data_IF_259452762873
#
_entry.id   IF_259452762873
#
_cell.length_a   1.000
_cell.length_b   1.000
_cell.length_c   1.000
_cell.angle_alpha   90.00
_cell.angle_beta   90.00
_cell.angle_gamma   90.00
#
_symmetry.space_group_name_H-M   'P 1'
#
loop_
_entity.id
_entity.type
_entity.pdbx_description
1 polymer ?
#
# COMPACT_ATOMS: atom_id res chain seq x y z
N UNK A 1 1.92 -12.61 -22.05
CA UNK A 1 0.55 -12.80 -21.97
C UNK A 1 0.48 -10.87 -21.08
N UNK A 2 -0.01 -10.20 -22.55
CA UNK A 2 -0.30 -9.14 -21.17
C UNK A 2 -1.55 -9.24 -20.41
N UNK A 3 -1.64 -8.59 -19.37
CA UNK A 3 -2.66 -8.51 -18.12
C UNK A 3 -3.54 -7.22 -18.56
N UNK A 4 -4.69 -7.10 -19.05
CA UNK A 4 -5.39 -6.35 -19.03
C UNK A 4 -5.92 -4.93 -17.46
N UNK A 5 -5.37 -5.99 -16.64
CA UNK A 5 -5.78 -5.66 -15.37
C UNK A 5 -5.33 -6.39 -14.23
N UNK A 6 -4.72 -6.24 -12.88
CA UNK A 6 -4.01 -6.80 -11.99
C UNK A 6 -4.59 -5.91 -10.88
N UNK A 7 -4.22 -7.02 -9.61
CA UNK A 7 -4.93 -6.57 -8.35
C UNK A 7 -3.33 -6.06 -7.74
N UNK A 8 -3.50 -4.58 -7.23
CA UNK A 8 -2.80 -3.51 -6.43
C UNK A 8 -3.05 -3.79 -5.27
N UNK A 9 -2.10 -4.79 -4.58
CA UNK A 9 -1.59 -5.04 -3.30
C UNK A 9 -1.68 -3.36 -2.38
N UNK A 10 -2.56 -2.85 -1.83
CA UNK A 10 -1.56 -1.76 -0.41
C UNK A 10 -2.00 -2.02 0.16
N UNK A 11 -0.37 -1.79 0.92
CA UNK A 11 -0.01 -2.30 2.52
C UNK A 11 0.11 -0.69 3.52
N UNK A 12 0.18 0.30 2.92
CA UNK A 12 0.40 1.30 3.51
C UNK A 12 -1.36 2.06 3.23
N UNK A 13 -0.60 3.94 3.45
CA UNK A 13 -1.79 4.66 3.25
C UNK A 13 -2.56 4.48 2.11
N UNK A 14 -2.28 4.01 0.67
CA UNK A 14 -2.82 3.21 -0.28
C UNK A 14 -4.28 2.47 0.16
N UNK A 15 -4.49 2.27 1.29
CA UNK A 15 -5.55 1.37 1.65
C UNK A 15 -6.85 2.21 1.64
N UNK A 16 -6.48 3.71 2.10
CA UNK A 16 -7.89 4.35 2.16
C UNK A 16 -8.36 4.91 0.93
N UNK A 17 -9.09 4.47 0.10
CA UNK A 17 -9.58 4.69 -1.24
C UNK A 17 -9.46 6.23 -1.36
N UNK A 18 -9.73 7.20 -0.65
CA UNK A 18 -10.23 8.60 -0.79
C UNK A 18 -8.37 9.44 -1.18
N UNK A 19 -7.33 8.69 -0.37
CA UNK A 19 -6.12 8.15 -0.73
C UNK A 19 -5.44 8.31 -2.04
N UNK A 20 -6.09 6.76 -2.12
CA UNK A 20 -5.59 5.97 -3.49
C UNK A 20 -6.14 6.98 -4.67
N UNK A 21 -7.01 6.90 -4.64
CA UNK A 21 -7.54 7.86 -5.89
C UNK A 21 -7.07 9.22 -6.38
N UNK A 22 -6.39 9.61 -5.23
CA UNK A 22 -4.94 10.79 -5.54
C UNK A 22 -4.37 10.25 -6.90
N UNK A 23 -3.56 9.28 -6.53
CA UNK A 23 -2.38 8.48 -8.01
C UNK A 23 -3.27 8.18 -8.82
N UNK A 24 -4.52 8.08 -9.08
CA UNK A 24 -5.60 7.47 -10.16
C UNK A 24 -6.19 9.37 -10.95
N UNK A 25 -6.77 9.40 -10.15
CA UNK A 25 -7.28 10.74 -10.66
C UNK A 25 -6.90 12.30 -10.66
N UNK A 26 -5.49 12.38 -9.88
CA UNK A 26 -4.99 12.90 -9.28
C UNK A 26 -5.22 14.31 -8.40
N UNK A 27 -4.52 15.19 -7.75
CA UNK A 27 -5.43 16.21 -7.11
C UNK A 27 -4.26 15.95 -5.45
N UNK A 28 -5.05 16.23 -4.46
CA UNK A 28 -4.26 16.22 -3.01
C UNK A 28 -4.68 15.99 -2.05
N UNK A 29 -4.54 14.77 -1.43
CA UNK A 29 -5.27 14.22 -0.09
C UNK A 29 -5.28 15.31 0.77
N UNK A 30 -4.06 16.21 1.45
CA UNK A 30 -4.59 16.83 2.18
C UNK A 30 -3.65 18.14 2.23
N UNK A 31 -3.86 19.16 2.91
CA UNK A 31 -2.89 20.18 2.71
C UNK A 31 -1.32 20.62 2.75
N UNK A 32 -1.00 19.48 3.43
CA UNK A 32 0.65 18.73 3.79
C UNK A 32 0.95 17.82 3.08
N UNK A 33 -0.05 17.22 2.14
CA UNK A 33 0.34 16.51 0.96
C UNK A 33 0.89 17.00 -0.24
N UNK A 34 1.82 16.45 -0.92
CA UNK A 34 1.66 16.94 -2.23
C UNK A 34 0.89 16.58 -3.04
N UNK A 35 0.98 17.56 -4.28
CA UNK A 35 -0.10 17.10 -5.30
C UNK A 35 0.36 16.07 -6.23
N UNK A 36 -0.50 15.18 -6.39
CA UNK A 36 -0.32 13.96 -7.53
C UNK A 36 -0.80 14.40 -9.13
N UNK A 37 -0.27 14.31 -9.96
CA UNK A 37 0.00 14.10 -11.59
C UNK A 37 -1.75 13.92 -11.67
N UNK A 38 -1.80 12.35 -10.96
CA UNK A 38 -2.73 11.33 -11.50
C UNK A 38 -2.16 10.16 -12.39
N UNK A 39 -2.69 9.04 -12.97
CA UNK A 39 -2.35 8.54 -13.79
C UNK A 39 -3.20 8.81 -15.10
N UNK A 40 -2.71 8.39 -16.37
CA UNK A 40 -2.57 8.43 -17.68
C UNK A 40 -4.08 8.10 -17.87
N UNK A 41 -3.98 6.68 -17.53
CA UNK A 41 -5.51 6.72 -16.93
C UNK A 41 -6.38 6.64 -15.87
N UNK A 42 -7.09 8.00 -15.82
CA UNK A 42 -7.60 7.81 -14.77
C UNK A 42 -9.35 7.15 -14.44
N UNK A 43 -9.49 5.85 -15.24
CA UNK A 43 -10.54 5.43 -15.14
C UNK A 43 -10.60 4.94 -13.58
N UNK A 44 -11.54 4.94 -12.54
CA UNK A 44 -12.21 4.49 -11.44
C UNK A 44 -11.65 2.97 -11.11
N UNK A 45 -10.95 2.46 -9.99
CA UNK A 45 -10.46 1.12 -9.89
C UNK A 45 -11.88 0.49 -10.47
N UNK A 46 -11.90 -0.78 -10.37
CA UNK A 46 -13.08 -2.00 -10.16
C UNK A 46 -14.15 -1.44 -8.86
N UNK A 47 -14.81 -1.70 -8.70
CA UNK A 47 -16.10 -1.73 -8.14
C UNK A 47 -15.63 -2.77 -6.23
N UNK A 48 -14.95 -3.40 -6.35
CA UNK A 48 -14.05 -4.39 -5.60
C UNK A 48 -12.79 -3.91 -5.41
N UNK A 49 -12.62 -3.48 -3.51
CA UNK A 49 -11.30 -3.91 -2.87
C UNK A 49 -11.12 -4.98 -2.25
N UNK A 50 -11.22 -6.20 -2.02
CA UNK A 50 -10.89 -7.11 -0.98
C UNK A 50 -9.68 -6.76 -0.14
N UNK A 51 -10.14 -7.63 0.94
CA UNK A 51 -8.69 -7.77 2.31
C UNK A 51 -8.34 -9.00 1.74
N UNK A 52 -6.97 -8.87 1.51
CA UNK A 52 -6.34 -10.21 1.70
C UNK A 52 -5.23 -10.31 2.41
N UNK A 53 -5.06 -11.52 2.77
CA UNK A 53 -4.11 -11.81 4.19
C UNK A 53 -2.96 -13.09 3.38
N UNK A 54 -1.89 -12.56 3.43
CA UNK A 54 -0.77 -13.74 2.81
C UNK A 54 0.96 -13.83 3.93
N UNK A 55 1.58 -15.17 3.41
CA UNK A 55 2.64 -14.94 4.32
C UNK A 55 3.62 -13.29 4.09
N UNK A 56 2.95 -12.88 4.58
CA UNK A 56 4.07 -11.21 4.77
C UNK A 56 3.86 -11.07 5.78
N UNK A 57 4.88 -9.40 6.03
CA UNK A 57 5.23 -9.17 7.08
C UNK A 57 5.09 -7.88 6.71
N UNK A 58 4.23 -7.39 7.72
CA UNK A 58 4.25 -5.39 7.53
C UNK A 58 5.18 -4.69 8.71
N UNK A 59 6.21 -3.68 8.03
CA UNK A 59 6.87 -3.18 9.15
C UNK A 59 7.14 -1.42 8.74
N UNK A 60 6.88 -0.98 9.78
CA UNK A 60 7.28 0.15 9.22
C UNK A 60 8.41 1.11 10.02
N UNK A 61 9.23 1.83 9.13
CA UNK A 61 10.72 2.14 9.35
C UNK A 61 10.88 3.46 8.47
N UNK A 62 11.98 4.23 8.44
CA UNK A 62 12.48 5.49 8.12
C UNK A 62 11.56 6.45 8.94
N UNK A 63 11.39 7.54 8.39
CA UNK A 63 10.92 8.73 8.78
C UNK A 63 10.62 9.78 7.91
N UNK A 64 9.32 9.44 7.53
CA UNK A 64 8.27 10.55 7.35
C UNK A 64 7.94 11.72 8.21
N UNK A 65 8.21 13.36 7.82
CA UNK A 65 7.60 14.95 8.41
C UNK A 65 6.42 14.57 8.27
N UNK A 66 5.53 14.42 6.86
CA UNK A 66 3.91 14.42 6.34
C UNK A 66 3.61 13.62 7.30
N UNK A 67 3.79 12.22 7.67
CA UNK A 67 3.55 11.16 8.18
C UNK A 67 4.08 11.33 9.87
N UNK A 68 4.61 12.21 10.26
CA UNK A 68 5.24 11.94 11.85
C UNK A 68 5.51 10.72 12.49
N UNK A 69 6.34 9.96 11.40
CA UNK A 69 6.69 8.77 11.81
C UNK A 69 7.22 7.57 10.82
N UNK A 70 7.30 6.78 10.95
CA UNK A 70 7.78 5.50 10.54
C UNK A 70 6.56 5.36 9.08
N UNK A 71 7.26 5.00 7.77
CA UNK A 71 6.59 4.35 6.59
C UNK A 71 6.46 3.31 6.42
N UNK A 72 5.33 2.44 5.78
CA UNK A 72 4.86 1.27 5.83
C UNK A 72 5.83 0.21 4.53
N UNK A 73 6.17 -0.61 4.90
CA UNK A 73 7.08 -1.41 4.20
C UNK A 73 6.29 -3.13 4.16
N UNK A 74 6.03 -3.83 3.03
CA UNK A 74 5.54 -5.33 2.93
C UNK A 74 7.10 -6.19 3.06
N UNK A 75 7.43 -7.06 3.81
CA UNK A 75 7.79 -8.52 3.22
C UNK A 75 7.60 -8.88 2.74
N UNK A 76 7.52 -9.99 1.29
CA UNK A 76 6.97 -10.84 1.07
C UNK A 76 7.65 -11.99 1.71
N UNK A 77 8.70 -12.70 2.29
CA UNK A 77 9.65 -13.84 2.47
C UNK A 77 9.29 -14.21 3.63
N UNK A 78 7.99 -13.19 4.88
CA UNK A 78 7.96 -13.28 6.47
C UNK A 78 6.71 -13.71 6.56
N UNK A 79 6.26 -14.47 6.90
CA UNK A 79 4.99 -15.41 7.66
C UNK A 79 4.76 -14.61 8.89
N UNK A 80 3.65 -13.66 8.70
CA UNK A 80 3.30 -13.18 9.95
C UNK A 80 1.89 -12.55 9.60
N UNK A 81 1.26 -13.25 8.35
CA UNK A 81 -0.08 -12.74 7.97
C UNK A 81 -0.60 -11.62 7.88
N UNK A 82 0.90 -10.83 7.46
CA UNK A 82 -0.12 -9.32 7.04
C UNK A 82 -1.38 -9.12 6.21
N UNK A 83 -1.61 -8.59 6.09
CA UNK A 83 -3.15 -7.82 5.39
C UNK A 83 -2.81 -6.69 3.87
N UNK A 84 -3.37 -6.80 3.15
CA UNK A 84 -3.46 -6.26 1.90
C UNK A 84 -4.23 -5.42 1.17
N UNK A 85 -5.06 -4.74 1.49
CA UNK A 85 -6.43 -4.38 0.48
C UNK A 85 -5.97 -4.13 -1.29
N UNK A 86 -6.91 -4.95 -2.17
CA UNK A 86 -6.49 -5.23 -3.76
C UNK A 86 -7.17 -4.04 -4.52
N UNK A 87 -6.62 -3.35 -4.90
CA UNK A 87 -7.30 -2.10 -6.15
C UNK A 87 -7.53 -2.98 -7.32
N UNK A 88 -8.28 -3.38 -8.21
CA UNK A 88 -8.57 -3.87 -9.88
C UNK A 88 -8.15 -2.62 -10.42
N UNK A 89 -7.33 -2.37 -11.16
CA UNK A 89 -6.80 -1.50 -11.65
C UNK A 89 -5.74 -2.13 -13.14
N UNK A 90 -5.62 -1.23 -14.09
CA UNK A 90 -5.14 -1.48 -15.19
C UNK A 90 -3.33 -1.60 -14.88
N UNK A 91 -2.43 -2.38 -15.56
CA UNK A 91 -1.41 -2.58 -15.30
C UNK A 91 -0.76 -1.57 -15.35
N UNK A 92 -0.72 -0.27 -16.61
CA UNK A 92 -0.55 0.89 -17.11
C UNK A 92 -0.88 1.98 -15.60
N UNK A 93 -2.02 1.42 -15.15
CA UNK A 93 -2.19 2.45 -14.10
C UNK A 93 -1.27 1.64 -13.05
N UNK A 94 -0.97 0.61 -12.60
CA UNK A 94 -0.58 0.38 -11.44
C UNK A 94 1.57 0.84 -11.81
N UNK A 95 1.77 0.84 -13.08
CA UNK A 95 3.46 1.57 -13.49
C UNK A 95 3.16 3.03 -12.88
N UNK A 96 2.25 3.38 -13.22
CA UNK A 96 1.96 5.27 -13.05
C UNK A 96 1.56 5.62 -11.55
N UNK A 97 1.14 4.64 -10.57
CA UNK A 97 1.30 4.40 -9.25
C UNK A 97 2.56 4.61 -8.40
N UNK A 98 3.65 3.40 -9.28
CA UNK A 98 4.91 2.85 -8.67
C UNK A 98 5.47 4.70 -9.18
N UNK A 99 5.31 4.99 -10.49
CA UNK A 99 6.61 6.16 -10.64
C UNK A 99 5.96 7.01 -9.90
N UNK A 100 4.90 7.57 -10.00
CA UNK A 100 4.68 8.64 -8.74
C UNK A 100 4.86 8.22 -6.91
N UNK A 101 5.25 6.86 -6.57
CA UNK A 101 5.73 6.68 -5.61
C UNK A 101 7.07 6.98 -5.08
N UNK A 102 7.79 6.75 -6.39
CA UNK A 102 9.23 6.72 -6.95
C UNK A 102 9.73 8.22 -7.00
N UNK A 103 8.81 9.03 -6.87
CA UNK A 103 8.75 10.81 -7.25
C UNK A 103 8.98 11.00 -8.79
N UNK A 104 8.82 9.60 -9.73
CA UNK A 104 8.57 10.12 -11.10
C UNK A 104 7.23 10.51 -11.67
N UNK A 105 7.06 10.78 -12.81
CA UNK A 105 6.17 10.77 -13.78
C UNK A 105 5.34 9.49 -14.07
N UNK A 106 4.17 9.71 -14.17
CA UNK A 106 3.23 8.48 -15.06
C UNK A 106 3.77 8.14 -16.25
N UNK A 107 4.26 6.96 -16.62
CA UNK A 107 4.94 6.79 -18.11
C UNK A 107 6.20 6.34 -17.81
N UNK A 108 7.01 6.75 -16.86
CA UNK A 108 8.65 7.08 -16.68
C UNK A 108 9.06 5.73 -16.07
N UNK A 109 8.00 4.41 -15.55
CA UNK A 109 8.40 3.36 -15.41
C UNK A 109 7.76 1.96 -16.18
N UNK A 110 8.11 1.77 -16.92
CA UNK A 110 7.63 0.76 -17.96
C UNK A 110 7.88 -1.20 -18.02
N UNK A 111 7.38 -1.93 -17.42
CA UNK A 111 7.47 -3.50 -16.72
C UNK A 111 6.70 -4.19 -17.41
N UNK A 112 6.76 -5.29 -18.00
CA UNK A 112 5.74 -6.19 -18.23
C UNK A 112 5.51 -6.76 -17.14
N UNK A 113 4.58 -6.99 -16.66
CA UNK A 113 3.81 -7.60 -15.46
C UNK A 113 4.28 -8.92 -15.63
N UNK A 114 3.97 -9.72 -17.05
CA UNK A 114 4.40 -11.27 -17.00
C UNK A 114 5.82 -11.65 -16.53
N UNK A 115 6.68 -11.08 -17.20
CA UNK A 115 8.14 -11.54 -16.73
C UNK A 115 8.30 -10.95 -15.41
N UNK A 116 7.65 -10.40 -14.60
CA UNK A 116 7.57 -9.93 -13.08
C UNK A 116 6.92 -10.94 -12.25
N UNK A 117 5.66 -11.45 -12.83
CA UNK A 117 5.24 -12.64 -12.41
C UNK A 117 5.86 -13.78 -12.58
N UNK A 118 6.63 -14.27 -13.61
CA UNK A 118 7.87 -15.12 -13.88
C UNK A 118 8.90 -15.47 -12.99
N UNK A 119 9.39 -14.28 -12.70
CA UNK A 119 10.29 -14.07 -11.99
C UNK A 119 10.09 -14.08 -10.49
N UNK A 120 9.02 -13.73 -9.85
CA UNK A 120 8.41 -13.16 -8.80
C UNK A 120 8.59 -11.86 -8.47
N UNK A 121 9.39 -11.32 -8.69
CA UNK A 121 9.76 -9.84 -8.31
C UNK A 121 11.23 -9.58 -9.61
N UNK A 122 10.85 -7.40 -9.29
CA UNK A 122 12.01 -6.97 -10.45
C UNK A 122 11.93 -5.24 -9.24
N UNK A 123 13.64 -5.51 -9.56
CA UNK A 123 14.00 -4.02 -8.92
C UNK A 123 13.94 -2.54 -9.85
N UNK A 124 13.20 -1.59 -9.93
CA UNK A 124 13.50 -1.42 -10.72
C UNK A 124 13.93 0.30 -10.44
N UNK A 125 14.69 0.43 -9.57
CA UNK A 125 15.50 1.66 -9.27
C UNK A 125 16.21 1.64 -7.40
N UNK A 126 16.20 2.87 -7.23
CA UNK A 126 17.37 2.60 -6.24
C UNK A 126 16.28 3.75 -5.13
N UNK A 127 15.05 3.60 -5.30
CA UNK A 127 14.19 4.23 -4.13
C UNK A 127 13.75 3.47 -2.86
N UNK A 128 12.85 3.99 -2.44
CA UNK A 128 12.23 3.41 -0.58
C UNK A 128 11.06 2.44 -1.47
N UNK A 129 10.86 2.15 -2.69
CA UNK A 129 9.47 1.79 -3.22
C UNK A 129 10.05 1.07 -4.70
N UNK A 130 11.31 0.89 -4.86
CA UNK A 130 11.79 0.46 -6.36
C UNK A 130 12.16 -1.42 -6.20
N UNK A 131 10.94 -1.81 -6.04
CA UNK A 131 10.96 -3.37 -5.97
C UNK A 131 9.38 -4.06 -5.72
N UNK A 132 9.15 -4.29 -6.94
CA UNK A 132 7.84 -4.74 -7.68
C UNK A 132 7.82 -6.32 -7.11
N UNK A 133 6.70 -6.92 -6.72
CA UNK A 133 6.86 -8.05 -6.34
C UNK A 133 5.60 -8.59 -6.45
N UNK A 134 5.64 -10.05 -7.27
CA UNK A 134 4.17 -10.62 -7.56
C UNK A 134 3.62 -11.63 -6.09
N UNK A 135 2.77 -10.82 -5.52
CA UNK A 135 2.17 -12.01 -4.03
C UNK A 135 1.91 -13.09 -4.33
N UNK A 136 0.99 -13.60 -5.91
CA UNK A 136 0.32 -14.74 -6.05
C UNK A 136 -1.11 -14.12 -6.73
N UNK A 137 -1.77 -15.35 -6.80
CA UNK A 137 -3.61 -14.64 -7.29
C UNK A 137 -4.83 -14.61 -6.86
N UNK A 138 -5.70 -13.74 -7.14
CA UNK A 138 -6.85 -13.43 -6.70
C UNK A 138 -8.00 -13.34 -7.73
N UNK A 139 -8.85 -14.52 -7.89
CA UNK A 139 -9.92 -14.64 -9.02
C UNK A 139 -8.99 -14.89 -10.54
N UNK A 140 -7.60 -15.63 -10.05
CA UNK A 140 -7.37 -15.89 -11.65
C UNK A 140 -6.46 -14.32 -12.21
N UNK A 141 -6.01 -13.09 -11.57
CA UNK A 141 -5.31 -12.18 -11.79
C UNK A 141 -3.82 -12.04 -11.02
N UNK A 142 -3.20 -11.27 -11.15
CA UNK A 142 -1.72 -11.73 -10.30
C UNK A 142 -2.14 -10.54 -9.57
N UNK A 143 -1.85 -10.40 -8.15
CA UNK A 143 -1.38 -9.48 -7.23
C UNK A 143 -0.17 -8.99 -7.12
N UNK A 144 -0.34 -7.90 -7.61
CA UNK A 144 1.41 -6.66 -7.35
C UNK A 144 1.19 -5.97 -6.10
N UNK A 145 2.70 -5.59 -6.23
CA UNK A 145 2.82 -4.46 -5.45
C UNK A 145 3.94 -4.25 -5.40
N UNK A 146 4.50 -3.20 -4.69
CA UNK A 146 5.73 -2.33 -4.79
C UNK A 146 6.36 -1.99 -3.06
N UNK A 147 7.66 -2.36 -3.18
CA UNK A 147 7.84 -2.51 -1.88
C UNK A 147 9.35 -1.78 -1.63
N UNK A 148 9.96 -2.00 -0.33
CA UNK A 148 11.67 -1.64 -0.41
C UNK A 148 12.91 -3.07 -0.97
N UNK A 149 13.45 -2.99 -1.51
CA UNK A 149 14.89 -3.77 -1.48
C UNK A 149 15.44 -4.08 -0.65
N UNK A 150 15.57 -3.34 0.43
CA UNK A 150 16.32 -3.35 1.54
C UNK A 150 15.31 -3.88 2.89
N UNK A 151 16.30 -4.38 4.31
CA UNK A 151 15.44 -4.58 5.37
C UNK A 151 15.46 -3.48 5.94
N UNK A 152 14.32 -3.40 6.87
CA UNK A 152 13.66 -2.08 7.38
C UNK A 152 14.01 -2.38 8.93
N UNK A 153 14.54 -1.60 9.23
CA UNK A 153 14.80 -0.78 10.90
C UNK A 153 13.69 0.07 11.35
N UNK A 154 12.51 -0.89 11.90
CA UNK A 154 11.71 -0.70 12.43
C UNK A 154 11.84 0.73 13.35
N UNK A 155 10.52 1.36 12.88
CA UNK A 155 10.15 3.10 13.46
C UNK A 155 9.12 3.20 13.70
N UNK A 156 8.97 3.68 15.19
CA UNK A 156 7.15 3.84 15.28
C UNK A 156 5.98 4.74 14.03
N UNK A 157 5.31 4.34 13.47
CA UNK A 157 4.57 5.20 12.72
C UNK A 157 3.56 6.41 13.50
N UNK A 158 3.49 8.02 12.61
CA UNK A 158 2.72 8.76 13.16
C UNK A 158 1.41 8.30 13.27
N UNK A 159 0.65 9.08 14.52
CA UNK A 159 -0.77 8.91 14.51
C UNK A 159 -1.72 9.01 13.36
N UNK A 160 -0.99 10.54 12.17
CA UNK A 160 -2.26 10.34 10.86
C UNK A 160 -1.77 9.12 10.09
N UNK A 161 -0.83 8.76 10.28
CA UNK A 161 -0.82 7.59 9.31
C UNK A 161 -1.39 6.53 9.30
N UNK A 162 -1.25 6.18 10.96
CA UNK A 162 -2.29 4.74 11.38
C UNK A 162 -3.87 4.90 11.37
N UNK A 163 -4.04 6.27 11.83
CA UNK A 163 -5.40 6.86 11.12
C UNK A 163 -5.79 6.52 9.92
N UNK A 164 -5.15 6.55 8.97
CA UNK A 164 -5.11 6.51 7.27
C UNK A 164 -5.39 5.24 6.89
N UNK A 165 -4.86 4.02 7.93
CA UNK A 165 -4.40 2.71 7.79
C UNK A 165 -5.53 2.37 8.26
N UNK A 166 -5.86 2.47 9.49
CA UNK A 166 -7.34 1.95 10.19
C UNK A 166 -8.45 2.14 9.13
N UNK A 167 -8.74 3.15 9.15
CA UNK A 167 -9.96 3.81 8.66
C UNK A 167 -9.64 3.14 6.61
N UNK A 168 -9.04 2.91 6.31
CA UNK A 168 -9.15 2.02 4.81
C UNK A 168 -9.49 0.80 5.25
N UNK A 169 -8.53 0.41 6.16
CA UNK A 169 -9.26 -1.11 6.35
C UNK A 169 -10.87 -1.25 6.96
N UNK A 170 -10.83 -0.11 7.94
CA UNK A 170 -12.65 0.22 8.02
C UNK A 170 -13.24 0.64 6.69
N UNK A 171 -12.78 1.01 6.13
CA UNK A 171 -14.07 1.02 4.67
C UNK A 171 -14.18 0.14 3.79
N UNK A 172 -12.84 -0.94 3.99
CA UNK A 172 -13.13 -2.38 3.16
C UNK A 172 -13.61 -3.04 4.28
N UNK A 173 -13.85 -3.30 5.44
CA UNK A 173 -14.54 -3.87 5.98
C UNK A 173 -14.94 -3.45 7.26
N UNK A 174 -16.22 -2.79 7.65
CA UNK A 174 -16.99 -2.17 9.14
C UNK A 174 -16.93 -2.74 10.05
N UNK A 175 -17.13 -3.81 10.16
CA UNK A 175 -17.06 -4.80 11.38
C UNK A 175 -15.95 -5.40 11.88
N UNK A 176 -14.52 -5.29 11.21
CA UNK A 176 -13.54 -5.84 11.75
C UNK A 176 -13.20 -5.33 12.53
N UNK A 177 -13.66 -4.29 13.10
CA UNK A 177 -12.46 -3.60 13.81
C UNK A 177 -11.32 -4.22 15.11
N UNK A 178 -12.14 -5.33 15.95
CA UNK A 178 -10.98 -5.84 16.78
C UNK A 178 -9.81 -6.54 15.54
N UNK A 179 -10.33 -7.21 14.52
CA UNK A 179 -8.93 -7.83 13.24
C UNK A 179 -8.08 -6.55 12.83
N UNK A 180 -8.73 -5.70 12.48
CA UNK A 180 -8.17 -4.38 12.40
C UNK A 180 -7.14 -3.81 12.97
N UNK A 181 -7.20 -3.69 14.62
CA UNK A 181 -6.46 -3.45 15.39
C UNK A 181 -5.39 -4.83 16.07
N UNK A 182 -5.74 -5.38 15.67
CA UNK A 182 -4.72 -7.25 16.22
C UNK A 182 -4.18 -7.38 14.72
N UNK A 183 -3.74 -6.72 13.58
CA UNK A 183 -3.31 -7.06 12.51
C UNK A 183 -2.30 -5.86 13.12
N UNK A 184 -2.60 -4.66 13.27
CA UNK A 184 -2.07 -3.16 13.22
C UNK A 184 -1.11 -3.63 14.20
N UNK A 185 -1.21 -4.06 15.23
CA UNK A 185 -0.85 -4.48 16.72
C UNK A 185 0.56 -5.75 16.35
N UNK A 186 1.05 -6.51 15.09
CA UNK A 186 1.36 -7.62 15.07
C UNK A 186 2.59 -6.59 13.99
N UNK A 187 2.21 -5.54 13.54
CA UNK A 187 3.12 -4.97 12.57
C UNK A 187 4.53 -4.57 13.33
N UNK A 188 5.54 -4.70 12.90
CA UNK A 188 7.11 -3.90 13.49
C UNK A 188 7.12 -2.63 13.19
N UNK A 189 6.91 -1.56 14.49
CA UNK A 189 7.08 -0.52 14.64
C UNK A 189 6.17 0.06 15.70
N UNK A 190 4.29 -0.90 15.23
CA UNK A 190 3.29 -0.58 16.17
C UNK A 190 3.48 -1.27 17.58
N UNK A 191 3.89 -2.50 17.43
CA UNK A 191 4.36 -3.40 18.59
C UNK A 191 4.75 -3.22 19.80
N UNK A 192 5.46 -1.98 19.41
CA UNK A 192 6.67 -1.29 20.70
C UNK A 192 6.15 -0.42 20.92
N UNK A 193 5.38 0.73 20.34
CA UNK A 193 5.04 1.92 20.60
C UNK A 193 3.30 2.10 20.45
N UNK A 194 2.65 1.22 20.46
CA UNK A 194 1.09 1.62 20.39
C UNK A 194 0.28 0.68 21.29
N UNK A 195 -0.91 0.98 21.48
CA UNK A 195 -1.64 0.23 22.37
C UNK A 195 -2.82 0.27 21.78
N UNK A 196 -3.62 -0.88 22.03
CA UNK A 196 -4.79 -1.36 21.37
C UNK A 196 -6.11 0.12 22.07
N UNK A 197 -5.87 0.38 22.79
CA UNK A 197 -6.92 1.84 23.31
C UNK A 197 -6.87 2.56 22.55
N UNK A 198 -4.81 2.79 22.35
CA UNK A 198 -4.68 4.15 20.99
C UNK A 198 -4.79 3.87 20.33
N UNK A 199 -4.69 3.23 19.67
CA UNK A 199 -5.18 3.13 17.68
C UNK A 199 -6.37 3.01 18.13
N UNK A 200 -7.69 2.29 18.49
CA UNK A 200 -9.07 2.46 18.42
C UNK A 200 -9.41 3.82 18.70
N UNK A 201 -8.76 5.06 18.85
CA UNK A 201 -9.23 6.15 18.88
C UNK A 201 -8.89 7.01 17.70
N UNK A 202 -7.77 6.28 16.84
CA UNK A 202 -7.88 6.72 15.70
C UNK A 202 -9.04 6.25 14.58
N UNK A 203 -9.71 5.39 14.70
CA UNK A 203 -10.84 5.07 14.23
C UNK A 203 -11.98 5.82 14.11
N UNK A 204 -12.29 6.24 12.38
CA UNK A 204 -12.99 7.23 12.03
C UNK A 204 -12.53 8.56 12.59
N UNK A 205 -11.21 9.11 13.02
CA UNK A 205 -10.88 10.28 12.60
C UNK A 205 -10.71 10.56 11.30
N UNK A 206 -11.17 11.73 11.14
CA UNK A 206 -10.96 12.89 10.11
C UNK A 206 -9.45 13.41 9.56
N UNK A 207 -8.64 13.37 8.69
CA UNK A 207 -7.48 14.19 8.56
C UNK A 207 -7.13 15.35 8.22
#
# INVERSE_FOLDING_TARGET
MNFDRIWYGAYGSNVLQERFLRYIEGGRYASNHPHQVGARDNQRPGAKSPLLHGPWSLSFGYSSERWGGGVAFLDPEIDEAACIRCWNITDQQFMDVAAQENGLQPGEIEVDIAEVKEAGELVIGDTWYSRIVYLGEYLGQPIMTFTSSESIKATAPGKSYLSVILNGFLEAAPTQIDLHLDRLLRAHGVDFAWTRETLLELANLEN
#
